data_IF_518943025115
#
_entry.id   IF_518943025115
#
_cell.length_a   1.000
_cell.length_b   1.000
_cell.length_c   1.000
_cell.angle_alpha   90.00
_cell.angle_beta   90.00
_cell.angle_gamma   90.00
#
_symmetry.space_group_name_H-M   'P 1'
#
loop_
_entity.id
_entity.type
_entity.pdbx_description
1 polymer ?
#
# COMPACT_ATOMS: atom_id res chain seq x y z
N UNK A 1 18.54 -30.46 1.88
CA UNK A 1 19.04 -29.13 1.99
C UNK A 1 20.18 -28.56 2.74
N UNK A 2 21.36 -28.25 1.84
CA UNK A 2 22.29 -27.82 2.54
C UNK A 2 22.33 -27.02 3.93
N UNK A 3 21.95 -26.75 4.56
CA UNK A 3 21.55 -25.86 6.09
C UNK A 3 22.11 -26.62 6.70
N UNK A 4 22.50 -25.58 8.25
CA UNK A 4 23.76 -25.91 9.33
C UNK A 4 22.96 -27.25 9.71
N UNK A 5 24.16 -27.82 10.36
CA UNK A 5 23.83 -29.18 11.62
C UNK A 5 22.87 -28.28 12.40
N UNK A 6 21.48 -29.24 12.49
CA UNK A 6 20.97 -29.33 13.22
C UNK A 6 20.96 -30.22 14.89
N UNK A 7 21.02 -29.85 15.54
CA UNK A 7 21.12 -31.13 16.86
C UNK A 7 20.34 -30.90 18.20
N UNK A 8 19.17 -31.42 18.55
CA UNK A 8 18.33 -31.29 19.55
C UNK A 8 17.11 -30.53 19.80
N UNK A 9 16.73 -30.13 18.25
CA UNK A 9 15.81 -29.63 17.89
C UNK A 9 14.35 -30.93 18.21
N UNK A 10 13.59 -31.15 18.83
CA UNK A 10 12.46 -31.79 18.71
C UNK A 10 11.67 -31.30 18.42
N UNK A 11 10.81 -32.19 17.49
CA UNK A 11 9.03 -31.10 17.34
C UNK A 11 7.98 -32.12 16.68
N UNK A 12 7.12 -31.65 17.78
CA UNK A 12 5.72 -32.74 17.62
C UNK A 12 4.17 -32.03 16.27
N UNK A 13 4.02 -32.72 16.45
CA UNK A 13 2.77 -32.62 15.72
C UNK A 13 1.88 -33.36 15.52
N UNK A 14 0.35 -33.17 15.94
CA UNK A 14 -0.98 -33.92 15.67
C UNK A 14 -1.36 -34.01 13.96
N UNK A 15 -1.83 -35.07 14.15
CA UNK A 15 -2.62 -35.52 12.83
C UNK A 15 -3.37 -34.48 12.64
N UNK A 16 -3.80 -34.19 11.05
CA UNK A 16 -4.45 -32.92 10.78
C UNK A 16 -6.09 -33.41 10.73
N UNK A 17 -6.40 -34.68 10.40
CA UNK A 17 -7.28 -35.28 10.48
C UNK A 17 -8.29 -35.48 12.35
N UNK A 18 -7.30 -34.89 12.93
CA UNK A 18 -7.72 -34.77 14.70
C UNK A 18 -7.95 -33.39 15.01
N UNK A 19 -7.49 -32.83 13.80
CA UNK A 19 -7.46 -30.92 14.38
C UNK A 19 -8.93 -30.22 13.54
N UNK A 20 -9.07 -29.32 14.20
CA UNK A 20 -10.18 -28.80 13.65
C UNK A 20 -10.00 -27.34 12.39
N UNK A 21 -9.63 -27.51 11.21
CA UNK A 21 -8.85 -27.10 10.20
C UNK A 21 -8.98 -24.99 10.34
N UNK A 22 -10.25 -24.79 10.55
CA UNK A 22 -10.54 -23.26 10.79
C UNK A 22 -10.75 -22.77 12.05
N UNK A 23 -10.46 -23.40 13.10
CA UNK A 23 -10.87 -23.23 14.54
C UNK A 23 -10.39 -21.70 14.96
N UNK A 24 -10.74 -21.13 15.24
CA UNK A 24 -10.12 -19.32 15.49
C UNK A 24 -9.87 -18.23 14.46
N UNK A 25 -10.29 -19.27 12.94
CA UNK A 25 -9.91 -18.31 11.83
C UNK A 25 -10.71 -17.09 12.54
N UNK A 26 -11.57 -16.33 12.59
CA UNK A 26 -11.91 -15.00 12.39
C UNK A 26 -11.68 -14.36 13.59
N UNK A 27 -11.71 -14.93 14.68
CA UNK A 27 -10.72 -13.92 15.79
C UNK A 27 -9.19 -13.61 15.74
N UNK A 28 -8.53 -14.80 15.30
CA UNK A 28 -7.07 -15.01 15.13
C UNK A 28 -7.03 -13.92 13.84
N UNK A 29 -7.74 -13.89 12.48
CA UNK A 29 -7.50 -12.67 11.25
C UNK A 29 -7.90 -11.39 11.59
N UNK A 30 -8.90 -11.32 12.29
CA UNK A 30 -9.73 -10.10 13.13
C UNK A 30 -8.42 -9.06 13.50
N UNK A 31 -7.97 -9.89 14.39
CA UNK A 31 -6.64 -9.05 15.51
C UNK A 31 -5.21 -9.48 14.53
N UNK A 32 -4.77 -10.58 14.54
CA UNK A 32 -3.71 -10.30 13.90
C UNK A 32 -3.06 -10.24 12.59
N UNK A 33 -4.65 -10.33 11.75
CA UNK A 33 -4.59 -9.62 10.37
C UNK A 33 -4.55 -8.17 10.09
N UNK A 34 -5.19 -7.47 11.23
CA UNK A 34 -5.55 -5.77 11.10
C UNK A 34 -3.85 -5.59 11.81
N UNK A 35 -3.36 -6.14 12.47
CA UNK A 35 -2.11 -5.73 13.26
C UNK A 35 -0.81 -6.13 12.10
N UNK A 36 -0.75 -6.59 11.16
CA UNK A 36 0.21 -7.29 10.13
C UNK A 36 -0.03 -6.22 9.14
N UNK A 37 -1.56 -5.98 8.73
CA UNK A 37 -1.83 -4.85 7.43
C UNK A 37 -1.27 -3.58 7.84
N UNK A 38 -1.81 -3.36 8.96
CA UNK A 38 -1.00 -1.98 9.79
C UNK A 38 0.51 -1.54 9.73
N UNK A 39 1.36 -2.88 9.87
CA UNK A 39 2.77 -3.00 10.10
C UNK A 39 3.49 -2.73 8.57
N UNK A 40 2.59 -3.06 7.69
CA UNK A 40 2.65 -2.30 6.41
C UNK A 40 1.97 -1.49 5.58
N UNK A 41 1.17 -1.31 5.82
CA UNK A 41 0.16 0.09 5.90
C UNK A 41 1.14 1.18 5.17
N UNK A 42 2.27 1.68 5.97
CA UNK A 42 2.53 2.77 5.66
C UNK A 42 3.72 2.97 4.11
N UNK A 43 4.01 1.73 4.09
CA UNK A 43 4.85 1.24 2.48
C UNK A 43 4.21 1.14 1.51
N UNK A 44 2.77 1.42 1.61
CA UNK A 44 1.96 1.35 0.78
C UNK A 44 1.21 2.49 0.46
N UNK A 45 0.09 3.27 1.55
CA UNK A 45 0.05 4.04 1.66
C UNK A 45 0.54 5.57 1.58
N UNK A 46 1.67 5.62 1.81
CA UNK A 46 2.32 6.75 2.05
C UNK A 46 2.42 7.11 0.47
N UNK A 47 3.36 6.24 -0.56
CA UNK A 47 3.73 6.09 -1.53
C UNK A 47 2.17 6.53 -2.67
N UNK A 48 1.38 5.94 -2.37
CA UNK A 48 0.32 5.99 -3.01
C UNK A 48 -0.39 7.22 -2.72
N UNK A 49 -0.73 7.62 -1.70
CA UNK A 49 -0.98 9.01 -1.32
C UNK A 49 -0.15 10.46 -2.26
N UNK A 50 1.27 9.99 -1.99
CA UNK A 50 1.49 11.39 -2.74
C UNK A 50 1.91 11.34 -3.78
N UNK A 51 1.59 9.76 -4.70
CA UNK A 51 1.30 9.97 -6.06
C UNK A 51 0.05 10.12 -6.49
N UNK A 52 -1.26 10.40 -5.56
CA UNK A 52 -2.15 10.48 -5.93
C UNK A 52 -2.38 12.05 -5.70
N UNK A 53 -1.81 12.89 -4.68
CA UNK A 53 -1.65 13.97 -4.63
C UNK A 53 -1.54 15.02 -5.56
N UNK A 54 -0.07 14.32 -6.33
CA UNK A 54 0.61 14.75 -7.18
C UNK A 54 -0.27 14.67 -8.60
N UNK A 55 -0.70 13.45 -9.02
CA UNK A 55 -1.88 13.53 -10.32
C UNK A 55 -2.99 14.46 -10.14
N UNK A 56 -3.43 14.74 -8.98
CA UNK A 56 -4.54 15.18 -8.80
C UNK A 56 -4.51 16.87 -9.07
N UNK A 57 -3.06 17.25 -8.33
CA UNK A 57 -2.86 18.65 -8.81
C UNK A 57 -2.65 18.67 -9.81
N UNK A 58 -1.64 17.90 -10.50
CA UNK A 58 -1.22 18.26 -11.95
C UNK A 58 -2.15 18.12 -13.33
N UNK A 59 -3.13 17.13 -12.66
CA UNK A 59 -4.24 17.21 -13.57
C UNK A 59 -5.34 18.71 -13.43
N UNK A 60 -5.86 18.99 -12.49
CA UNK A 60 -6.07 20.51 -12.09
C UNK A 60 -5.61 21.63 -12.88
N UNK A 61 -4.01 21.65 -12.80
CA UNK A 61 -3.33 22.71 -12.95
C UNK A 61 -3.00 22.63 -14.51
N UNK A 62 -3.31 20.97 -15.27
CA UNK A 62 -3.39 21.17 -16.57
C UNK A 62 -4.57 21.45 -17.43
N UNK A 63 -5.70 21.22 -16.35
CA UNK A 63 -7.08 21.74 -16.76
C UNK A 63 -7.33 23.30 -16.77
N UNK A 64 -6.59 23.93 -15.75
CA UNK A 64 -6.42 25.41 -15.37
C UNK A 64 -5.85 25.90 -16.63
N UNK A 65 -4.75 25.52 -16.71
CA UNK A 65 -3.70 26.07 -18.21
C UNK A 65 -4.75 26.07 -19.48
N UNK A 66 -5.15 24.86 -19.62
CA UNK A 66 -5.65 24.65 -21.04
C UNK A 66 -7.38 25.36 -21.39
N UNK A 67 -7.49 25.97 -20.33
CA UNK A 67 -8.88 26.86 -20.16
C UNK A 67 -8.44 28.12 -20.33
N UNK A 68 -9.80 29.31 -21.29
CA UNK A 68 -9.40 30.39 -21.43
C UNK A 68 -8.60 31.19 -20.92
N UNK A 69 -8.94 31.40 -19.78
CA UNK A 69 -8.76 32.51 -18.91
C UNK A 69 -7.33 32.08 -18.64
N UNK A 70 -6.79 30.65 -17.78
CA UNK A 70 -5.35 29.82 -17.90
C UNK A 70 -4.12 30.79 -19.30
N UNK A 71 -5.44 30.43 -20.45
CA UNK A 71 -4.19 30.54 -21.86
C UNK A 71 -4.10 31.64 -22.14
N UNK A 72 -4.63 32.97 -21.47
CA UNK A 72 -4.34 34.72 -21.56
C UNK A 72 -3.71 34.62 -20.55
N UNK A 73 -3.62 34.52 -19.00
CA UNK A 73 -2.98 34.88 -18.66
C UNK A 73 -1.41 34.48 -18.58
N UNK A 74 -1.12 33.04 -18.97
CA UNK A 74 -0.27 32.17 -18.95
C UNK A 74 0.40 33.21 -20.72
N UNK A 75 -0.04 33.36 -21.57
CA UNK A 75 0.45 34.30 -22.30
C UNK A 75 0.92 35.87 -22.28
N UNK A 76 0.36 36.19 -21.81
CA UNK A 76 0.43 37.36 -20.67
C UNK A 76 1.80 37.53 -19.41
N UNK A 77 1.55 36.37 -19.28
CA UNK A 77 3.11 35.67 -18.04
C UNK A 77 4.88 35.73 -18.90
N UNK A 78 4.28 35.45 -20.14
CA UNK A 78 5.18 34.73 -21.06
C UNK A 78 5.95 35.70 -21.76
N UNK A 79 5.33 36.90 -21.72
CA UNK A 79 5.71 38.25 -22.67
C UNK A 79 5.06 38.21 -24.07
N UNK A 80 3.84 38.42 -23.91
CA UNK A 80 3.48 38.43 -25.39
C UNK A 80 3.04 39.91 -25.07
N UNK A 81 3.40 41.04 -26.23
CA UNK A 81 3.07 42.56 -26.40
C UNK A 81 1.73 42.46 -25.63
#
# INVERSE_FOLDING_TARGET
MGGPKQKGVITYAVSPSRQRAMKGVFHGYIFNGFSRFMRQAPYVLLPASVGYSVYSWAKTKYEWNNSKEGHHILAQQAGGH
#
